data_IF_072207409269
#
_entry.id   IF_072207409269
#
_cell.length_a   1.000
_cell.length_b   1.000
_cell.length_c   1.000
_cell.angle_alpha   90.00
_cell.angle_beta   90.00
_cell.angle_gamma   90.00
#
_symmetry.space_group_name_H-M   'P 1'
#
loop_
_entity.id
_entity.type
_entity.pdbx_description
1 polymer ?
#
# COMPACT_ATOMS: atom_id res chain seq x y z
N UNK A 1 10.79 13.07 -14.70
CA UNK A 1 9.50 13.46 -15.03
C UNK A 1 8.51 13.81 -13.74
N UNK A 2 9.66 14.45 -12.84
CA UNK A 2 9.51 15.34 -11.57
C UNK A 2 7.75 15.25 -10.43
N UNK A 3 7.61 13.50 -10.56
CA UNK A 3 6.39 13.01 -10.16
C UNK A 3 6.78 13.22 -8.25
N UNK A 4 7.91 13.03 -8.15
CA UNK A 4 8.97 13.47 -6.66
C UNK A 4 9.59 14.03 -6.94
N UNK A 5 9.73 15.19 -5.93
CA UNK A 5 10.50 16.41 -5.91
C UNK A 5 11.86 16.48 -5.43
N UNK A 6 13.26 16.37 -5.67
CA UNK A 6 14.55 16.34 -4.59
C UNK A 6 14.05 17.23 -3.37
N UNK A 7 14.77 16.50 -2.25
CA UNK A 7 14.16 17.43 -1.31
C UNK A 7 13.30 17.24 -0.44
N UNK A 8 11.97 16.68 -1.34
CA UNK A 8 10.68 16.77 -0.71
C UNK A 8 10.99 15.72 0.76
N UNK A 9 10.38 15.81 1.63
CA UNK A 9 9.78 14.72 2.73
C UNK A 9 8.80 13.81 1.67
N UNK A 10 9.20 12.34 2.20
CA UNK A 10 8.08 11.54 1.34
C UNK A 10 7.63 10.48 2.56
N UNK A 11 6.05 9.91 2.73
CA UNK A 11 5.40 8.66 2.89
C UNK A 11 6.32 7.68 2.12
N UNK A 12 6.71 6.84 2.54
CA UNK A 12 7.04 5.25 1.81
C UNK A 12 6.13 4.43 2.20
N UNK A 13 5.62 3.31 1.32
CA UNK A 13 4.56 2.60 1.48
C UNK A 13 4.99 1.22 1.14
N UNK A 14 5.51 0.28 2.17
CA UNK A 14 5.76 -0.90 1.87
C UNK A 14 4.89 -2.73 1.84
N UNK A 15 4.57 -3.39 0.97
CA UNK A 15 3.29 -4.20 1.33
C UNK A 15 3.86 -5.55 -0.01
N UNK A 16 3.34 -7.06 0.87
CA UNK A 16 3.76 -7.89 -0.26
C UNK A 16 2.78 -8.09 -1.11
N UNK A 17 2.34 -8.93 -2.06
CA UNK A 17 1.19 -9.55 -3.04
C UNK A 17 1.48 -10.51 -2.98
N UNK A 18 0.62 -11.97 -3.33
CA UNK A 18 0.63 -12.75 -3.56
C UNK A 18 0.36 -13.03 -4.96
N UNK A 19 1.16 -13.18 -5.57
CA UNK A 19 0.73 -13.99 -7.74
C UNK A 19 0.88 -14.90 -7.57
N UNK A 20 -0.52 -15.15 -7.78
CA UNK A 20 -0.78 -16.48 -8.30
C UNK A 20 0.12 -17.07 -9.70
N UNK A 21 0.96 -18.36 -9.84
CA UNK A 21 1.73 -18.30 -11.29
C UNK A 21 1.95 -19.83 -11.24
N UNK A 22 1.54 -20.28 -12.60
CA UNK A 22 1.61 -21.63 -12.40
C UNK A 22 3.07 -21.94 -13.32
N UNK A 23 3.89 -22.08 -13.01
CA UNK A 23 5.46 -21.67 -13.90
C UNK A 23 6.11 -22.61 -12.70
N UNK A 24 7.59 -22.20 -13.81
CA UNK A 24 8.62 -23.66 -14.19
C UNK A 24 9.24 -24.20 -12.54
N UNK A 25 9.68 -22.66 -11.77
CA UNK A 25 9.87 -22.26 -10.36
C UNK A 25 9.16 -21.92 -9.28
N UNK A 26 7.66 -21.81 -9.90
CA UNK A 26 6.71 -21.44 -8.62
C UNK A 26 6.62 -22.55 -7.47
N UNK A 27 6.20 -21.79 -6.15
CA UNK A 27 6.22 -22.90 -5.21
C UNK A 27 5.11 -22.57 -4.42
N UNK A 28 4.40 -23.54 -4.00
CA UNK A 28 3.28 -23.73 -3.45
C UNK A 28 3.34 -23.08 -2.09
N UNK A 29 2.17 -22.07 -2.26
CA UNK A 29 2.49 -20.92 -1.09
C UNK A 29 1.16 -21.50 0.61
N UNK A 30 1.13 -20.32 1.30
CA UNK A 30 -0.04 -20.63 2.51
C UNK A 30 -1.22 -20.23 1.65
N UNK A 31 -1.71 -19.77 0.63
CA UNK A 31 -2.90 -19.31 0.09
C UNK A 31 -3.10 -20.84 -0.90
N UNK A 32 -2.46 -21.69 -0.50
CA UNK A 32 -2.90 -23.17 -1.27
C UNK A 32 -2.97 -23.06 -2.64
N UNK A 33 -2.25 -22.23 -3.09
CA UNK A 33 -1.83 -22.07 -4.85
C UNK A 33 0.22 -21.76 -4.79
N UNK A 34 0.23 -22.48 -6.28
CA UNK A 34 1.17 -21.89 -6.71
C UNK A 34 1.67 -20.41 -7.16
N UNK A 35 2.64 -19.92 -6.94
CA UNK A 35 2.88 -18.57 -7.27
C UNK A 35 4.18 -17.77 -6.89
N UNK A 36 4.49 -16.43 -6.66
CA UNK A 36 5.63 -15.72 -6.04
C UNK A 36 4.90 -14.65 -5.10
N UNK A 37 5.47 -14.31 -3.93
CA UNK A 37 5.23 -13.31 -2.90
C UNK A 37 6.34 -12.01 -3.10
N UNK A 38 6.10 -11.50 -4.55
CA UNK A 38 6.91 -9.80 -4.51
C UNK A 38 6.93 -9.17 -3.37
N UNK A 39 7.68 -8.39 -3.09
CA UNK A 39 7.30 -7.07 -1.80
C UNK A 39 7.25 -5.65 -2.91
N UNK A 40 6.98 -4.73 -2.85
CA UNK A 40 7.18 -3.57 -2.99
C UNK A 40 7.13 -2.36 -2.20
N UNK A 41 7.88 -1.32 -2.56
CA UNK A 41 7.80 0.04 -1.87
C UNK A 41 6.91 1.11 -3.16
N UNK A 42 6.61 1.96 -2.63
CA UNK A 42 5.97 2.98 -3.43
C UNK A 42 5.56 4.47 -2.34
N UNK A 43 5.72 5.57 -3.09
CA UNK A 43 5.73 6.90 -2.47
C UNK A 43 4.38 7.64 -3.48
N UNK A 44 3.74 7.85 -2.72
CA UNK A 44 2.28 8.42 -3.75
C UNK A 44 1.79 7.52 -4.61
N UNK A 45 1.63 5.97 -4.31
CA UNK A 45 1.27 5.72 -5.47
C UNK A 45 2.16 4.80 -6.69
N UNK A 46 3.29 5.53 -6.66
CA UNK A 46 4.50 6.02 -7.68
C UNK A 46 5.67 4.37 -6.99
N UNK A 47 5.70 3.40 -7.37
CA UNK A 47 6.82 2.21 -7.34
C UNK A 47 7.96 2.62 -7.16
N UNK A 48 8.78 2.40 -6.49
CA UNK A 48 9.77 3.06 -6.17
C UNK A 48 11.00 1.85 -6.58
N UNK A 49 10.84 1.10 -5.78
CA UNK A 49 11.99 -0.54 -5.69
C UNK A 49 10.87 -1.63 -5.37
N UNK A 50 11.15 -3.15 -5.54
CA UNK A 50 10.69 -4.17 -5.27
C UNK A 50 11.60 -5.56 -5.35
N UNK A 51 11.22 -6.53 -4.85
CA UNK A 51 11.66 -8.00 -4.91
C UNK A 51 11.17 -8.66 -5.02
N UNK A 52 10.93 -9.79 -6.03
CA UNK A 52 10.22 -10.98 -6.06
C UNK A 52 10.78 -11.70 -5.41
N UNK A 53 9.89 -13.03 -4.57
CA UNK A 53 10.20 -14.12 -4.07
C UNK A 53 9.37 -15.41 -4.57
N UNK A 54 10.27 -16.53 -3.93
CA UNK A 54 8.79 -17.97 -3.69
C UNK A 54 7.83 -17.61 -3.15
N UNK A 55 6.37 -18.83 -3.84
CA UNK A 55 5.52 -18.28 -3.22
C UNK A 55 5.04 -18.80 -1.40
N UNK A 56 6.26 -19.73 -1.23
CA UNK A 56 6.04 -20.33 0.30
C UNK A 56 7.49 -19.41 1.37
N UNK A 57 7.82 -18.55 0.33
CA UNK A 57 8.72 -17.50 1.47
C UNK A 57 8.03 -16.73 2.49
N UNK A 58 8.68 -16.95 3.47
CA UNK A 58 8.06 -16.01 5.05
C UNK A 58 8.44 -14.88 4.37
N UNK A 59 7.56 -13.70 4.65
CA UNK A 59 7.43 -12.68 3.84
C UNK A 59 8.66 -11.38 4.72
N UNK A 60 8.71 -11.96 6.16
CA UNK A 60 10.06 -11.15 6.94
C UNK A 60 11.17 -11.59 6.65
N UNK A 61 11.81 -12.86 5.82
CA UNK A 61 12.60 -13.34 5.11
C UNK A 61 13.63 -12.74 4.79
N UNK A 62 14.48 -12.05 4.78
CA UNK A 62 15.34 -10.89 4.36
C UNK A 62 14.77 -9.58 3.84
N UNK A 63 13.62 -9.17 4.57
CA UNK A 63 12.55 -8.46 4.17
C UNK A 63 13.70 -7.18 4.54
N UNK A 64 14.62 -7.36 5.49
CA UNK A 64 15.40 -5.87 6.51
C UNK A 64 16.13 -5.51 5.19
N UNK A 65 17.30 -6.58 4.22
CA UNK A 65 17.83 -6.74 3.29
C UNK A 65 17.15 -5.55 2.07
N UNK A 66 16.12 -6.25 1.60
CA UNK A 66 15.25 -5.87 0.68
C UNK A 66 14.26 -3.85 1.28
N UNK A 67 14.36 -3.73 2.32
CA UNK A 67 13.67 -2.82 2.56
C UNK A 67 15.39 -1.45 2.80
N UNK A 68 16.48 -2.21 3.55
CA UNK A 68 17.67 -1.25 3.54
C UNK A 68 18.39 -0.76 1.99
N UNK A 69 18.09 -1.58 1.02
CA UNK A 69 18.61 -1.15 -0.60
C UNK A 69 17.34 -0.20 -1.52
N UNK A 70 15.96 -0.62 -0.71
CA UNK A 70 15.26 0.15 -1.38
C UNK A 70 14.93 1.73 -0.95
N UNK A 71 15.60 1.79 0.58
CA UNK A 71 15.23 2.99 1.12
C UNK A 71 16.80 4.00 1.05
N UNK A 72 17.65 3.36 0.94
CA UNK A 72 18.82 3.42 0.95
C UNK A 72 19.40 4.43 -0.85
N UNK A 73 18.37 3.35 -1.45
CA UNK A 73 18.25 4.09 -2.99
C UNK A 73 17.72 5.25 -3.27
N UNK A 74 16.10 5.09 -2.76
CA UNK A 74 15.11 6.50 -2.71
C UNK A 74 15.79 7.50 -1.97
N UNK A 75 16.51 7.53 -0.69
CA UNK A 75 17.36 8.41 -0.70
C UNK A 75 18.41 9.00 -1.32
N UNK A 76 19.37 8.45 -1.78
CA UNK A 76 20.39 8.73 -2.62
C UNK A 76 20.02 9.23 -3.96
N UNK A 77 19.37 8.36 -5.23
CA UNK A 77 19.05 8.77 -5.77
C UNK A 77 18.27 9.44 -6.15
N UNK A 78 16.55 9.78 -5.46
CA UNK A 78 15.68 10.48 -5.68
C UNK A 78 15.95 11.56 -4.69
N UNK A 79 16.73 11.88 -3.82
CA UNK A 79 17.49 12.83 -2.88
C UNK A 79 16.16 13.38 -2.11
N UNK A 80 15.70 12.35 -1.70
CA UNK A 80 14.20 12.88 -0.62
C UNK A 80 14.58 12.48 0.64
N UNK A 81 13.62 12.58 1.45
CA UNK A 81 14.09 12.25 2.90
C UNK A 81 12.66 11.26 3.24
N UNK A 82 13.09 10.19 3.18
CA UNK A 82 11.57 9.80 4.36
C UNK A 82 11.16 9.81 5.60
N UNK A 83 10.18 10.49 5.21
CA UNK A 83 9.31 11.16 7.14
C UNK A 83 9.24 10.19 7.46
N UNK A 84 7.84 9.34 6.76
CA UNK A 84 7.09 7.96 7.54
C UNK A 84 7.17 6.79 6.40
N UNK A 85 7.78 5.81 7.65
CA UNK A 85 7.06 4.56 7.04
C UNK A 85 5.85 3.90 6.82
N UNK A 86 5.31 3.08 6.13
CA UNK A 86 3.97 1.99 6.75
C UNK A 86 4.14 0.90 6.23
N UNK A 87 3.65 0.19 6.82
CA UNK A 87 3.63 -1.38 6.52
C UNK A 87 2.90 -2.54 7.15
N UNK A 88 2.57 -3.60 6.73
CA UNK A 88 1.77 -4.39 7.33
C UNK A 88 2.28 -5.17 7.90
N UNK A 89 1.68 -6.25 8.46
CA UNK A 89 1.54 -7.02 9.99
C UNK A 89 3.08 -8.44 9.18
N UNK A 90 3.22 -8.18 7.96
CA UNK A 90 4.13 -8.85 7.32
C UNK A 90 5.47 -8.47 7.47
N UNK A 91 5.69 -7.09 8.14
CA UNK A 91 6.76 -6.16 8.17
C UNK A 91 7.29 -5.97 9.72
N UNK A 92 6.17 -6.98 10.70
CA UNK A 92 6.43 -6.75 12.25
C UNK A 92 7.66 -7.78 12.90
N UNK A 93 8.20 -7.10 12.45
CA UNK A 93 9.84 -8.16 13.31
C UNK A 93 11.25 -7.12 13.91
N UNK A 94 11.68 -7.78 14.50
CA UNK A 94 12.84 -6.80 15.14
C UNK A 94 14.14 -6.11 14.18
N UNK A 95 14.14 -6.92 13.37
CA UNK A 95 15.49 -6.82 12.35
C UNK A 95 15.22 -5.72 11.63
N UNK A 96 13.34 -5.87 10.98
CA UNK A 96 13.28 -4.73 10.05
C UNK A 96 12.99 -3.05 10.99
N UNK A 97 12.48 -3.53 12.08
CA UNK A 97 12.01 -2.13 12.92
C UNK A 97 12.98 -1.72 12.86
N UNK A 98 14.20 -2.03 13.13
CA UNK A 98 15.75 -1.50 13.06
C UNK A 98 15.90 -0.61 12.52
N UNK A 99 15.86 -2.06 10.99
CA UNK A 99 16.50 -1.16 9.76
C UNK A 99 15.41 0.03 9.49
N UNK A 100 14.32 0.19 9.49
CA UNK A 100 13.41 0.84 8.89
C UNK A 100 13.84 2.29 10.26
N UNK A 101 13.65 2.15 11.38
CA UNK A 101 14.01 3.25 12.03
C UNK A 101 15.15 3.71 11.90
N UNK A 102 16.15 3.41 11.29
CA UNK A 102 17.64 4.28 11.09
C UNK A 102 17.50 4.60 9.75
N UNK A 103 15.86 4.85 8.92
CA UNK A 103 15.88 5.12 7.59
C UNK A 103 14.85 6.18 7.09
N UNK A 104 14.21 6.20 8.15
CA UNK A 104 12.69 6.94 8.22
C UNK A 104 12.97 8.19 9.89
N UNK A 105 12.10 9.03 9.66
CA UNK A 105 11.81 10.22 10.88
C UNK A 105 11.00 9.08 11.40
N UNK A 106 9.72 8.74 10.89
CA UNK A 106 8.88 7.99 11.47
C UNK A 106 8.51 6.31 11.34
N UNK A 107 8.01 5.57 11.69
CA UNK A 107 7.31 4.76 11.10
C UNK A 107 6.00 4.12 11.52
N UNK A 108 4.95 2.93 11.18
CA UNK A 108 3.91 3.13 11.63
C UNK A 108 3.60 1.57 11.18
N UNK A 109 4.04 0.49 11.57
CA UNK A 109 3.79 -0.88 11.60
C UNK A 109 2.90 -1.56 12.20
N UNK A 110 1.70 -2.58 11.28
CA UNK A 110 0.85 -3.13 11.98
C UNK A 110 1.77 -4.39 13.05
N UNK A 111 1.23 -3.93 14.34
CA UNK A 111 1.68 -5.41 14.71
C UNK A 111 0.90 -6.47 15.02
N UNK A 112 1.50 -7.52 14.67
CA UNK A 112 1.23 -8.82 14.55
C UNK A 112 1.26 -9.26 16.22
N UNK A 113 0.57 -10.42 16.24
CA UNK A 113 0.16 -11.51 17.26
C UNK A 113 -0.65 -10.86 18.79
N UNK A 114 -1.37 -9.79 18.75
CA UNK A 114 -1.42 -9.25 19.63
C UNK A 114 -2.38 -9.91 20.23
N UNK A 115 -3.04 -10.81 20.10
CA UNK A 115 -3.82 -12.03 21.31
C UNK A 115 -3.15 -12.34 22.34
N UNK A 116 -1.83 -12.49 22.38
CA UNK A 116 -1.45 -12.97 24.05
C UNK A 116 -1.33 -11.10 24.90
N UNK A 117 -1.54 -10.43 24.32
CA UNK A 117 -2.03 -8.85 24.97
C UNK A 117 -3.58 -9.02 25.60
N UNK A 118 -4.49 -9.51 24.84
CA UNK A 118 -5.54 -8.78 24.87
C UNK A 118 -6.29 -8.80 26.15
N UNK A 119 -5.81 -9.79 27.38
CA UNK A 119 -6.03 -9.86 28.52
C UNK A 119 -5.51 -8.49 29.46
N UNK A 120 -4.34 -8.15 28.70
CA UNK A 120 -3.93 -6.66 29.29
C UNK A 120 -4.47 -5.71 28.36
N UNK A 121 -4.76 -5.62 27.55
CA UNK A 121 -5.82 -4.41 27.18
C UNK A 121 -6.82 -4.32 27.52
N UNK A 122 -7.86 -6.02 27.90
CA UNK A 122 -8.88 -5.53 29.10
C UNK A 122 -8.68 -5.25 30.07
N UNK A 123 -7.40 -4.75 30.98
CA UNK A 123 -7.65 -4.26 31.72
C UNK A 123 -7.39 -2.76 31.90
N UNK A 124 -6.80 -2.29 30.77
CA UNK A 124 -6.27 -0.85 30.63
C UNK A 124 -7.89 -0.11 30.84
N UNK A 125 -7.80 0.98 31.73
CA UNK A 125 -8.67 1.87 32.00
C UNK A 125 -9.38 3.09 31.21
N UNK A 126 -8.00 3.91 30.70
CA UNK A 126 -7.77 4.91 29.91
C UNK A 126 -8.33 4.85 28.09
N UNK A 127 -9.66 4.68 27.94
CA UNK A 127 -10.09 4.54 26.68
C UNK A 127 -10.66 5.82 25.93
N UNK A 128 -10.09 6.72 24.91
CA UNK A 128 -10.78 7.54 24.22
C UNK A 128 -11.20 7.30 23.06
N UNK A 129 -12.71 7.34 23.42
CA UNK A 129 -14.06 7.41 22.29
C UNK A 129 -13.47 8.47 21.02
N UNK A 130 -12.98 7.58 19.86
CA UNK A 130 -12.74 8.43 18.64
C UNK A 130 -14.02 7.78 17.65
N UNK A 131 -13.41 8.81 16.65
CA UNK A 131 -13.84 8.49 15.20
C UNK A 131 -13.60 8.37 14.08
N UNK A 132 -12.95 7.73 13.59
CA UNK A 132 -12.38 6.99 12.57
C UNK A 132 -12.79 6.79 10.82
N UNK A 133 -12.54 7.43 10.05
CA UNK A 133 -13.74 7.78 8.97
C UNK A 133 -14.84 7.88 9.63
N UNK A 134 -15.71 6.43 9.27
CA UNK A 134 -17.45 7.07 9.98
C UNK A 134 -17.31 5.66 10.72
N UNK A 135 -16.63 4.96 11.58
CA UNK A 135 -16.73 3.97 12.81
C UNK A 135 -16.21 4.64 14.05
N UNK A 136 -17.08 4.29 14.40
CA UNK A 136 -16.47 4.87 16.47
C UNK A 136 -16.13 3.80 16.95
N UNK A 137 -14.71 4.09 17.16
CA UNK A 137 -14.32 3.40 18.22
C UNK A 137 -13.34 3.80 19.65
N UNK A 138 -12.67 2.82 20.09
CA UNK A 138 -12.15 3.62 21.50
C UNK A 138 -10.56 3.00 21.24
N UNK A 139 -9.37 4.00 21.63
CA UNK A 139 -8.19 4.30 21.39
C UNK A 139 -7.25 4.68 22.67
N UNK A 140 -6.16 3.62 22.77
CA UNK A 140 -5.74 4.05 23.65
C UNK A 140 -3.84 3.90 23.46
N UNK A 141 -2.70 4.20 23.77
CA UNK A 141 -1.19 3.92 23.73
C UNK A 141 -0.62 3.61 25.20
N UNK A 142 -0.06 2.26 24.88
CA UNK A 142 1.15 1.86 25.64
C UNK A 142 2.35 1.82 25.39
N UNK A 143 3.53 1.67 26.28
CA UNK A 143 4.84 1.73 26.22
C UNK A 143 5.35 0.20 25.53
N UNK A 144 6.05 -0.02 24.78
CA UNK A 144 6.49 -1.26 24.57
C UNK A 144 8.12 -1.33 24.67
N UNK A 145 8.35 -1.81 25.58
CA UNK A 145 9.98 -1.91 26.12
C UNK A 145 10.66 -2.75 25.90
N UNK A 146 10.39 -3.77 25.77
CA UNK A 146 10.36 -5.70 25.47
C UNK A 146 11.09 -6.01 23.72
N UNK A 147 11.06 -4.90 23.27
CA UNK A 147 10.83 -5.53 21.73
C UNK A 147 12.00 -5.33 20.91
N UNK A 148 13.01 -4.17 21.77
CA UNK A 148 14.54 -3.90 21.73
C UNK A 148 15.12 -3.29 22.67
N UNK A 149 16.01 -3.83 22.87
CA UNK A 149 16.89 -3.53 24.21
C UNK A 149 17.24 -2.19 23.83
N UNK A 150 16.84 -1.42 25.42
CA UNK A 150 17.47 0.36 25.60
C UNK A 150 16.40 0.80 24.70
N UNK A 151 14.96 0.32 24.05
CA UNK A 151 14.47 0.85 23.15
C UNK A 151 12.94 1.08 23.88
N UNK A 152 12.21 2.41 23.67
CA UNK A 152 10.95 2.58 24.32
C UNK A 152 9.99 2.78 22.72
N UNK A 153 9.11 2.19 22.31
CA UNK A 153 8.22 2.32 21.26
C UNK A 153 6.87 2.40 21.51
N UNK A 154 5.99 3.11 20.84
CA UNK A 154 4.31 3.54 21.11
C UNK A 154 3.56 2.16 20.75
N UNK A 155 2.79 1.75 21.30
CA UNK A 155 1.73 0.92 20.59
C UNK A 155 0.57 1.41 20.79
N UNK A 156 -0.36 2.21 19.80
CA UNK A 156 -1.53 2.45 19.55
C UNK A 156 -2.49 1.51 19.22
N UNK A 157 -3.42 0.99 20.38
CA UNK A 157 -4.35 -0.11 20.56
C UNK A 157 -5.91 0.56 20.25
N UNK A 158 -6.68 0.24 18.98
CA UNK A 158 -7.82 0.82 18.91
C UNK A 158 -8.24 -0.52 18.78
N UNK A 159 -9.81 -0.37 19.64
CA UNK A 159 -10.68 -1.14 20.26
C UNK A 159 -11.83 -0.76 19.02
N UNK A 160 -12.75 -1.90 19.03
CA UNK A 160 -14.19 -1.77 18.32
C UNK A 160 -14.59 -3.27 18.54
N UNK A 161 -16.05 -3.05 19.06
CA UNK A 161 -16.58 -3.84 19.26
C UNK A 161 -17.21 -5.20 18.00
N UNK A 162 -16.93 -6.54 18.30
CA UNK A 162 -16.98 -7.46 17.44
C UNK A 162 -18.22 -7.65 17.21
N UNK A 163 -18.91 -7.59 15.92
CA UNK A 163 -20.38 -7.44 15.15
C UNK A 163 -20.47 -9.33 14.42
N UNK A 164 -21.55 -9.77 15.63
CA UNK A 164 -22.04 -11.25 14.34
C UNK A 164 -22.13 -10.64 12.91
N UNK A 165 -22.44 -11.98 12.09
CA UNK A 165 -22.77 -11.78 10.62
C UNK A 165 -24.32 -11.15 10.58
N UNK A 166 -24.90 -10.72 11.72
CA UNK A 166 -26.20 -10.31 11.28
C UNK A 166 -25.79 -8.46 11.94
N UNK A 167 -24.68 -7.96 12.10
CA UNK A 167 -24.09 -7.13 12.44
C UNK A 167 -24.44 -6.66 13.48
N UNK A 168 -24.83 -7.33 14.68
CA UNK A 168 -25.22 -7.20 16.25
C UNK A 168 -23.92 -7.11 16.89
N UNK A 169 -23.55 -6.43 17.89
CA UNK A 169 -22.29 -6.35 18.30
C UNK A 169 -22.48 -7.72 19.94
N UNK A 170 -21.72 -8.60 19.56
CA UNK A 170 -21.37 -9.85 20.36
C UNK A 170 -20.94 -9.53 21.75
N UNK A 171 -21.70 -10.54 22.81
CA UNK A 171 -21.64 -10.78 24.52
C UNK A 171 -21.13 -11.78 24.52
N UNK A 172 -20.28 -11.74 26.03
CA UNK A 172 -20.79 -12.82 26.17
C UNK A 172 -20.78 -12.60 27.71
N UNK A 173 -20.60 -13.35 29.24
CA UNK A 173 -21.15 -13.45 30.10
C UNK A 173 -20.26 -11.82 30.99
N UNK A 174 -19.25 -11.91 29.99
CA UNK A 174 -18.21 -10.69 30.94
C UNK A 174 -18.54 -9.29 30.30
N UNK A 175 -19.51 -9.17 28.98
CA UNK A 175 -20.36 -8.07 29.00
C UNK A 175 -19.63 -8.38 27.15
N UNK A 176 -19.51 -6.79 26.70
CA UNK A 176 -18.72 -6.94 24.84
C UNK A 176 -17.83 -7.46 24.95
N UNK A 177 -17.62 -7.98 23.32
CA UNK A 177 -16.04 -8.42 23.11
C UNK A 177 -16.05 -7.65 22.48
N UNK A 178 -14.46 -7.28 22.26
CA UNK A 178 -13.91 -6.71 21.59
C UNK A 178 -12.85 -7.32 20.40
N UNK A 179 -12.66 -6.68 19.51
CA UNK A 179 -11.40 -6.75 18.59
C UNK A 179 -10.64 -5.59 18.81
N UNK A 180 -9.26 -6.50 18.30
CA UNK A 180 -8.14 -5.68 18.72
C UNK A 180 -7.70 -5.06 17.40
N UNK A 181 -6.81 -3.82 17.06
CA UNK A 181 -5.95 -3.58 15.97
C UNK A 181 -4.63 -2.88 16.80
N UNK A 182 -3.67 -3.23 16.25
CA UNK A 182 -2.73 -2.55 16.72
C UNK A 182 -1.40 -1.80 16.00
N UNK A 183 -0.63 -0.84 16.40
CA UNK A 183 -0.18 -0.38 15.51
C UNK A 183 1.67 0.33 16.29
N UNK A 184 2.31 -0.28 15.99
CA UNK A 184 3.76 0.13 16.28
C UNK A 184 3.89 1.36 15.78
N UNK A 185 5.18 2.09 16.72
CA UNK A 185 5.20 3.57 15.82
C UNK A 185 6.08 3.66 16.97
N UNK A 186 7.20 4.86 16.27
CA UNK A 186 8.16 5.63 17.32
C UNK A 186 7.30 7.09 17.74
N UNK A 187 6.56 7.53 17.06
CA UNK A 187 5.37 8.36 17.18
C UNK A 187 4.98 8.76 18.24
N UNK A 188 5.71 9.43 19.33
CA UNK A 188 4.91 9.92 20.79
C UNK A 188 4.23 10.99 20.66
N UNK A 189 4.24 11.80 19.61
CA UNK A 189 4.07 13.14 19.60
C UNK A 189 2.22 13.45 18.94
N UNK A 190 2.32 12.28 17.72
CA UNK A 190 0.69 12.10 17.15
C UNK A 190 -0.25 11.53 17.83
N UNK A 191 -1.47 12.50 17.66
CA UNK A 191 -2.76 11.61 18.50
C UNK A 191 -2.89 10.55 17.77
N UNK A 192 -3.65 9.69 18.78
CA UNK A 192 -3.68 8.36 18.35
C UNK A 192 -4.93 8.32 17.20
N UNK A 193 -6.05 8.77 17.09
CA UNK A 193 -6.85 9.30 15.72
C UNK A 193 -6.08 9.08 14.78
N UNK A 194 -5.08 10.35 14.69
CA UNK A 194 -4.31 10.64 13.37
C UNK A 194 -3.30 9.81 12.87
N UNK A 195 -2.70 9.23 13.97
CA UNK A 195 -2.12 7.39 13.71
C UNK A 195 -2.81 6.56 12.76
N UNK A 196 -4.18 6.29 13.41
CA UNK A 196 -4.55 5.22 12.32
C UNK A 196 -5.44 5.91 11.35
N UNK A 197 -5.42 7.10 11.73
CA UNK A 197 -6.33 7.84 10.17
C UNK A 197 -4.82 7.36 8.79
N UNK A 198 -3.71 7.97 9.43
CA UNK A 198 -2.81 7.95 8.62
C UNK A 198 -2.56 6.71 8.45
N UNK A 199 -2.53 5.58 8.98
CA UNK A 199 -2.10 4.14 8.31
C UNK A 199 -3.17 3.49 7.76
N UNK A 200 -4.17 4.18 8.03
CA UNK A 200 -5.70 3.64 6.85
C UNK A 200 -5.77 4.18 5.75
N UNK A 201 -4.94 4.97 5.34
CA UNK A 201 -4.49 5.24 4.19
C UNK A 201 -4.03 4.06 3.11
N UNK A 202 -2.90 3.49 4.02
CA UNK A 202 -1.81 2.98 3.39
C UNK A 202 -3.01 1.54 2.48
N UNK A 203 -4.41 1.49 2.86
CA UNK A 203 -5.22 0.91 1.74
C UNK A 203 -5.73 1.12 0.52
N UNK A 204 -5.18 2.76 0.53
CA UNK A 204 -5.00 3.48 -1.26
C UNK A 204 -3.72 2.11 -1.82
N UNK A 205 -3.18 1.63 -1.33
CA UNK A 205 -1.82 0.74 -2.19
C UNK A 205 -2.45 -0.20 -2.25
N UNK A 206 -3.41 -1.19 -2.04
CA UNK A 206 -4.20 -2.25 -2.67
C UNK A 206 -4.70 -2.02 -4.08
N UNK A 207 -5.10 -0.54 -3.98
CA UNK A 207 -5.80 -0.29 -5.51
C UNK A 207 -4.30 -0.20 -6.69
N UNK A 208 -3.37 0.30 -6.37
CA UNK A 208 -1.94 -0.09 -6.59
C UNK A 208 -1.77 -1.18 -7.39
N UNK A 209 -2.38 -2.84 -6.25
CA UNK A 209 -1.61 -4.08 -7.04
C UNK A 209 -2.76 -4.23 -7.79
N UNK A 210 -4.04 -3.89 -7.62
CA UNK A 210 -4.98 -4.15 -8.42
C UNK A 210 -4.89 -3.84 -9.67
N UNK A 211 -4.66 -2.01 -10.29
CA UNK A 211 -3.67 -1.65 -11.63
C UNK A 211 -2.87 -2.81 -12.12
N UNK A 212 -2.05 -3.01 -11.62
CA UNK A 212 -0.56 -3.55 -11.43
C UNK A 212 -1.38 -5.24 -11.91
N UNK A 213 -2.12 -5.38 -11.56
CA UNK A 213 -2.92 -7.28 -11.61
C UNK A 213 -3.71 -7.11 -13.15
N UNK A 214 -4.16 -6.11 -13.27
CA UNK A 214 -5.12 -6.15 -14.12
C UNK A 214 -4.87 -5.06 -15.49
N UNK A 215 -4.19 -3.90 -15.55
CA UNK A 215 -4.18 -3.31 -16.69
C UNK A 215 -2.51 -3.42 -17.07
N UNK A 216 -0.97 -4.16 -15.95
CA UNK A 216 -0.47 -4.08 -16.48
C UNK A 216 0.40 -5.59 -16.11
N UNK A 217 -0.80 -6.59 -16.49
CA UNK A 217 -0.64 -7.83 -16.60
C UNK A 217 0.24 -9.26 -15.56
N UNK A 218 0.24 -8.21 -14.15
CA UNK A 218 0.74 -9.21 -12.85
C UNK A 218 0.12 -10.10 -12.91
N UNK A 219 -1.16 -10.48 -13.43
CA UNK A 219 -2.24 -11.55 -12.67
C UNK A 219 -1.99 -12.56 -13.56
N UNK A 220 -1.28 -12.21 -14.86
CA UNK A 220 -0.41 -13.02 -15.84
C UNK A 220 0.95 -13.29 -16.70
N UNK A 221 1.43 -13.62 -15.43
CA UNK A 221 3.15 -13.44 -15.98
C UNK A 221 3.70 -14.49 -17.47
N UNK A 222 4.29 -13.84 -17.63
CA UNK A 222 4.51 -14.58 -19.26
C UNK A 222 5.61 -15.30 -19.47
N UNK A 223 6.37 -15.37 -18.13
CA UNK A 223 8.10 -16.18 -18.43
C UNK A 223 7.28 -17.30 -17.27
N UNK A 224 8.69 -18.32 -17.99
CA UNK A 224 8.83 -19.65 -17.17
C UNK A 224 9.42 -19.60 -15.43
N UNK A 225 10.16 -18.48 -15.46
CA UNK A 225 10.80 -18.47 -14.50
C UNK A 225 11.15 -16.91 -13.43
N UNK A 226 11.00 -17.29 -12.20
CA UNK A 226 10.55 -15.92 -11.57
C UNK A 226 11.62 -15.00 -11.69
N UNK A 227 13.15 -15.14 -11.74
CA UNK A 227 13.81 -14.17 -12.48
C UNK A 227 13.76 -12.54 -13.45
N UNK A 228 12.76 -13.70 -14.79
CA UNK A 228 12.54 -13.10 -15.81
C UNK A 228 11.01 -12.38 -15.64
N UNK A 229 10.06 -13.64 -14.80
CA UNK A 229 8.69 -12.74 -14.21
C UNK A 229 9.09 -10.94 -13.53
N UNK A 230 10.39 -11.45 -12.59
CA UNK A 230 10.76 -10.24 -11.82
C UNK A 230 11.27 -8.73 -12.77
N UNK A 231 11.98 -9.13 -13.72
CA UNK A 231 12.42 -8.43 -15.05
C UNK A 231 10.62 -7.83 -15.67
N UNK A 232 10.04 -8.36 -15.73
CA UNK A 232 8.66 -8.30 -16.22
C UNK A 232 7.97 -7.08 -15.75
N UNK A 233 7.51 -7.27 -14.07
CA UNK A 233 7.01 -6.66 -13.29
C UNK A 233 7.79 -5.40 -13.06
N UNK A 234 9.29 -5.31 -13.12
CA UNK A 234 9.75 -3.77 -12.77
C UNK A 234 9.25 -3.27 -14.48
N UNK A 235 9.71 -3.52 -15.24
CA UNK A 235 9.59 -3.14 -16.61
C UNK A 235 8.05 -2.12 -16.48
N UNK A 236 6.89 -3.46 -16.16
CA UNK A 236 5.66 -2.80 -16.22
C UNK A 236 5.43 -1.95 -15.45
N UNK A 237 5.89 -1.94 -13.83
CA UNK A 237 5.78 -1.10 -12.39
C UNK A 237 6.48 0.43 -13.05
N UNK A 238 7.75 0.24 -13.93
CA UNK A 238 7.98 1.76 -14.75
C UNK A 238 6.88 2.19 -15.60
N UNK A 239 6.49 1.25 -16.52
CA UNK A 239 5.47 1.76 -17.47
C UNK A 239 3.82 2.45 -16.69
N UNK A 240 3.68 1.64 -15.55
CA UNK A 240 2.69 2.53 -14.58
C UNK A 240 2.81 3.68 -14.12
N UNK A 241 4.26 4.04 -13.33
CA UNK A 241 4.54 4.82 -13.43
C UNK A 241 4.58 6.13 -14.03
N UNK A 242 4.61 5.80 -15.37
CA UNK A 242 5.28 6.38 -16.97
C UNK A 242 3.00 7.35 -17.02
N UNK A 243 2.97 6.18 -17.18
CA UNK A 243 1.12 6.33 -17.24
C UNK A 243 0.30 7.39 -15.98
N UNK A 244 1.10 7.29 -14.73
CA UNK A 244 0.39 7.88 -13.47
C UNK A 244 1.23 9.21 -14.59
N UNK A 245 2.50 9.81 -14.92
CA UNK A 245 2.94 10.90 -15.11
C UNK A 245 1.86 11.26 -16.49
N UNK A 246 1.54 10.68 -17.12
CA UNK A 246 0.91 10.55 -18.51
C UNK A 246 -0.05 11.50 -18.00
N UNK A 247 -1.18 10.66 -17.31
CA UNK A 247 -2.62 11.31 -16.62
C UNK A 247 -2.77 12.62 -15.95
N UNK A 248 -1.25 12.34 -14.89
CA UNK A 248 -1.44 14.14 -14.26
C UNK A 248 -1.07 15.21 -15.12
N UNK A 249 -0.29 14.83 -15.97
CA UNK A 249 0.06 15.90 -16.60
C UNK A 249 -1.58 16.48 -17.85
N UNK A 250 -2.13 15.30 -18.75
CA UNK A 250 -2.99 15.67 -19.38
C UNK A 250 -4.21 15.74 -18.64
N UNK A 251 -4.47 15.73 -17.61
CA UNK A 251 -5.67 15.72 -16.89
C UNK A 251 -6.42 17.14 -16.56
N UNK A 252 -5.09 18.18 -16.43
CA UNK A 252 -5.77 19.41 -16.52
C UNK A 252 -5.77 20.20 -17.98
N UNK A 253 -5.60 19.15 -18.79
CA UNK A 253 -5.94 20.13 -20.15
C UNK A 253 -6.95 19.47 -21.06
N UNK A 254 -7.28 17.96 -20.26
CA UNK A 254 -8.36 17.33 -21.20
C UNK A 254 -9.63 16.45 -19.98
N UNK A 255 -10.56 17.58 -20.23
CA UNK A 255 -12.03 17.48 -19.31
C UNK A 255 -12.35 16.35 -19.90
N UNK A 256 -12.77 14.66 -19.37
CA UNK A 256 -13.54 14.58 -18.05
C UNK A 256 -12.19 13.55 -17.40
N UNK A 257 -11.10 13.65 -18.09
CA UNK A 257 -9.93 12.57 -17.27
C UNK A 257 -9.97 12.88 -16.13
N UNK A 258 -10.73 12.43 -15.03
CA UNK A 258 -9.74 12.21 -13.93
C UNK A 258 -8.30 11.82 -13.17
N UNK A 259 -7.74 12.38 -12.61
CA UNK A 259 -6.76 11.86 -12.22
C UNK A 259 -6.09 10.65 -11.78
N UNK A 260 -7.42 9.64 -11.47
CA UNK A 260 -7.37 8.27 -10.49
C UNK A 260 -7.64 6.97 -11.64
N UNK A 261 -8.38 7.47 -12.92
CA UNK A 261 -8.66 6.80 -13.80
C UNK A 261 -7.55 5.66 -13.99
N UNK A 262 -7.96 4.34 -14.46
CA UNK A 262 -7.66 3.06 -14.88
C UNK A 262 -7.41 3.16 -16.16
N UNK A 263 -6.03 2.29 -16.65
CA UNK A 263 -5.32 2.72 -18.26
C UNK A 263 -6.71 2.07 -19.37
N UNK A 264 -7.06 1.01 -18.48
CA UNK A 264 -8.51 0.90 -19.44
C UNK A 264 -9.84 1.80 -19.71
N UNK A 265 -9.98 2.93 -18.79
CA UNK A 265 -10.61 3.53 -19.27
C UNK A 265 -10.29 5.11 -20.31
N UNK A 266 -9.20 4.72 -20.46
CA UNK A 266 -9.08 5.93 -21.12
C UNK A 266 -8.89 5.90 -22.77
N UNK A 267 -8.48 4.38 -23.17
CA UNK A 267 -8.51 4.22 -24.39
C UNK A 267 -9.99 4.61 -25.05
N UNK A 268 -11.25 4.45 -24.46
CA UNK A 268 -12.73 4.66 -24.85
C UNK A 268 -12.82 6.51 -24.73
N UNK A 269 -12.38 7.10 -23.74
CA UNK A 269 -12.33 8.58 -23.70
C UNK A 269 -11.74 9.19 -24.76
N UNK A 270 -10.17 8.67 -25.44
CA UNK A 270 -9.84 8.90 -26.43
C UNK A 270 -10.20 8.82 -27.73
N UNK A 271 -10.70 7.70 -28.13
CA UNK A 271 -11.58 7.10 -29.04
C UNK A 271 -12.84 8.23 -29.16
N UNK A 272 -13.61 8.41 -28.31
CA UNK A 272 -14.87 8.77 -28.03
C UNK A 272 -14.22 10.82 -28.81
N UNK A 273 -13.07 11.05 -28.55
CA UNK A 273 -12.77 12.54 -28.70
C UNK A 273 -12.48 12.61 -30.13
N UNK A 274 -11.84 11.74 -30.55
CA UNK A 274 -11.05 11.42 -31.84
C UNK A 274 -12.32 11.25 -32.97
N UNK A 275 -13.09 10.85 -32.59
CA UNK A 275 -14.54 10.15 -33.29
C UNK A 275 -15.45 11.76 -33.58
N UNK A 276 -15.32 12.30 -32.02
CA UNK A 276 -15.98 13.67 -32.65
C UNK A 276 -15.09 14.82 -33.31
N UNK A 277 -13.90 14.65 -33.03
CA UNK A 277 -13.00 15.65 -34.01
C UNK A 277 -13.08 15.41 -35.67
N UNK A 278 -13.16 13.68 -36.01
CA UNK A 278 -13.70 13.47 -37.44
C UNK A 278 -14.24 13.36 -37.62
N UNK A 279 -15.23 13.85 -37.23
CA UNK A 279 -17.02 13.92 -37.16
C UNK A 279 -17.43 15.32 -38.10
N UNK A 280 -16.58 16.46 -36.93
CA UNK A 280 -16.59 17.97 -37.07
C UNK A 280 -15.65 18.30 -38.73
N UNK A 281 -14.81 17.31 -38.72
CA UNK A 281 -13.75 17.71 -40.18
C UNK A 281 -14.72 17.22 -41.22
N UNK A 282 -15.77 16.37 -40.87
CA UNK A 282 -16.37 16.20 -42.20
C UNK A 282 -17.81 16.54 -42.92
N UNK A 283 -18.13 17.53 -41.20
CA UNK A 283 -19.61 18.53 -42.16
C UNK A 283 -18.78 19.76 -42.06
N UNK A 284 -17.40 20.73 -42.49
CA UNK A 284 -16.64 21.19 -42.93
C UNK A 284 -16.54 21.18 -43.91
N UNK A 285 -16.30 19.95 -44.96
CA UNK A 285 -15.87 20.02 -46.39
C UNK A 285 -17.09 19.53 -47.23
N UNK A 286 -18.68 19.48 -46.60
CA UNK A 286 -19.73 18.83 -47.82
C UNK A 286 -20.37 20.50 -47.87
N UNK A 287 -20.02 21.15 -48.56
CA UNK A 287 -20.60 22.44 -49.17
C UNK A 287 -21.00 22.22 -50.82
N UNK A 288 -22.24 21.66 -51.24
CA UNK A 288 -22.45 21.39 -52.88
C UNK A 288 -22.19 22.26 -53.55
N UNK A 289 -21.05 22.41 -54.34
CA UNK A 289 -21.09 23.05 -55.86
C UNK A 289 -22.25 22.21 -56.44
N UNK A 290 -23.40 23.00 -56.80
CA UNK A 290 -24.31 22.80 -57.87
C UNK A 290 -25.06 24.19 -57.93
N UNK A 291 -24.97 25.18 -58.94
CA UNK A 291 -24.98 26.08 -60.29
C UNK A 291 -25.09 27.48 -59.47
#
# INVERSE_FOLDING_TARGET
>A
MGLIKVGSHVDLDFDHQFVPAHKFDAKYSYKQDLGYFPGWASIGGIIVGGENRDGNTNVKFHQEDTLRRIMDRVTSELGVVIERFRADCGSFSKEIIQTVEQRCNTFYIRAANCGSRYENFQQLKEWKDVEVGYEKCDVTSISIDSLIEGKSYRLVVQRSPLKGKDGKQLTDMFGVIYTYRCILTNDWVSPEKDIITFYNERGAGEKNFDIQNNDFGWSHLPFSFMAENMVFMMVTAMLKNFYLYLVRHISDKVKPLKKDKQAESLYPAFCQRTGKMGANRKAEHSEPMYK
#
